data_IF_958141745983
#
_entry.id   IF_958141745983
#
_cell.length_a   1.000
_cell.length_b   1.000
_cell.length_c   1.000
_cell.angle_alpha   90.00
_cell.angle_beta   90.00
_cell.angle_gamma   90.00
#
_symmetry.space_group_name_H-M   'P 1'
#
loop_
_entity.id
_entity.type
_entity.pdbx_description
1 polymer ?
#
# COMPACT_ATOMS: atom_id res chain seq x y z
N UNK A 1 3.37 -3.69 16.30
CA UNK A 1 2.73 -2.86 15.08
C UNK A 1 2.02 -2.14 15.54
N UNK A 2 2.02 -0.65 15.44
CA UNK A 2 1.17 0.47 15.40
C UNK A 2 -0.25 0.34 14.33
N UNK A 3 -0.77 1.01 15.20
CA UNK A 3 -2.14 1.69 14.62
C UNK A 3 -2.36 2.00 13.42
N UNK A 4 -1.01 2.92 12.86
CA UNK A 4 -0.65 3.14 11.91
C UNK A 4 -0.91 2.18 10.43
N UNK A 5 -0.39 1.20 10.70
CA UNK A 5 0.16 0.12 9.67
C UNK A 5 -1.49 -0.82 9.56
N UNK A 6 -2.07 -0.81 10.98
CA UNK A 6 -3.53 -1.59 10.34
C UNK A 6 -4.21 -1.03 10.06
N UNK A 7 -4.54 0.53 9.80
CA UNK A 7 -5.04 1.67 9.27
C UNK A 7 -4.95 1.30 7.64
N UNK A 8 -3.50 1.55 7.28
CA UNK A 8 -2.83 0.99 6.15
C UNK A 8 -3.58 -0.27 5.23
N UNK A 9 -3.70 -1.16 6.34
CA UNK A 9 -3.98 -2.79 5.77
C UNK A 9 -5.80 -2.61 5.38
N UNK A 10 -6.88 -1.74 6.08
CA UNK A 10 -7.64 -1.53 6.20
C UNK A 10 -8.29 -0.88 5.02
N UNK A 11 -7.34 -0.12 4.76
CA UNK A 11 -7.54 1.25 3.75
C UNK A 11 -7.46 0.94 2.77
N UNK A 12 -6.28 -0.41 2.05
CA UNK A 12 -6.19 -0.83 1.00
C UNK A 12 -7.10 -2.08 0.76
N UNK A 13 -7.39 -2.86 1.63
CA UNK A 13 -8.39 -3.30 1.68
C UNK A 13 -10.15 -3.19 1.07
N UNK A 14 -10.47 -2.01 1.98
CA UNK A 14 -11.75 -0.88 1.64
C UNK A 14 -11.42 -0.60 0.00
N UNK A 15 -10.51 -0.20 -0.43
CA UNK A 15 -10.43 0.48 -1.90
C UNK A 15 -9.88 -0.43 -3.23
N UNK A 16 -9.25 -1.70 -2.69
CA UNK A 16 -8.75 -2.56 -3.47
C UNK A 16 -9.16 -3.94 -3.79
N UNK A 17 -9.58 -4.44 -2.62
CA UNK A 17 -9.69 -5.36 -2.05
C UNK A 17 -8.21 -6.47 -1.78
N UNK A 18 -8.92 -7.59 -2.37
CA UNK A 18 -7.71 -8.74 -2.91
C UNK A 18 -6.47 -8.36 -3.91
N UNK A 19 -7.00 -7.27 -4.92
CA UNK A 19 -5.60 -6.89 -5.61
C UNK A 19 -4.77 -5.94 -4.92
N UNK A 20 -4.70 -5.72 -3.92
CA UNK A 20 -3.77 -4.84 -3.10
C UNK A 20 -2.85 -6.02 -2.51
N UNK A 21 -1.74 -5.43 -1.86
CA UNK A 21 -0.77 -6.53 -0.88
C UNK A 21 0.33 -5.32 -0.32
N UNK A 22 0.10 -5.71 0.72
CA UNK A 22 1.38 -4.91 1.92
C UNK A 22 1.82 -5.66 2.47
N UNK A 23 3.19 -5.69 2.58
CA UNK A 23 3.88 -6.27 3.66
C UNK A 23 5.59 -5.35 4.31
N UNK A 24 5.77 -5.98 5.15
CA UNK A 24 6.79 -5.22 6.20
C UNK A 24 8.05 -5.87 6.35
N UNK A 25 9.17 -5.35 5.41
CA UNK A 25 10.52 -5.59 5.68
C UNK A 25 11.25 -5.11 6.21
N UNK A 26 11.69 -5.84 7.23
CA UNK A 26 12.84 -5.00 8.09
C UNK A 26 14.32 -5.33 7.36
N UNK A 27 15.07 -3.94 6.60
CA UNK A 27 16.10 -3.91 6.06
C UNK A 27 17.47 -3.87 7.60
N UNK A 28 18.17 -4.61 7.23
CA UNK A 28 19.10 -4.99 8.24
C UNK A 28 20.04 -3.43 7.99
N UNK A 29 20.22 -3.14 9.27
CA UNK A 29 21.02 -1.68 9.38
C UNK A 29 20.45 -0.34 8.85
N UNK A 30 18.98 -1.09 8.27
CA UNK A 30 18.63 0.45 7.91
C UNK A 30 16.92 0.56 8.11
N UNK A 31 16.38 0.00 9.39
CA UNK A 31 15.09 0.46 9.57
C UNK A 31 14.12 -0.48 8.84
N UNK A 32 12.71 -0.29 8.90
CA UNK A 32 11.79 -1.37 8.55
C UNK A 32 11.36 -0.54 7.22
N UNK A 33 10.65 -1.33 5.95
CA UNK A 33 10.39 -0.61 4.42
C UNK A 33 8.96 -1.60 4.33
N UNK A 34 8.04 -0.90 4.51
CA UNK A 34 6.86 -0.71 4.09
C UNK A 34 6.44 -1.09 2.66
N UNK A 35 6.23 -2.29 2.07
CA UNK A 35 6.35 -2.57 0.70
C UNK A 35 4.33 -2.71 0.35
N UNK A 36 4.08 -1.49 -0.69
CA UNK A 36 2.67 -1.87 -1.60
C UNK A 36 2.43 -2.07 -2.82
N UNK A 37 1.56 -2.91 -3.05
CA UNK A 37 1.78 -3.39 -4.34
C UNK A 37 -0.16 -3.20 -4.64
N UNK A 38 -0.01 -2.02 -5.39
CA UNK A 38 -1.79 -1.75 -6.00
C UNK A 38 -1.67 -2.07 -7.53
N UNK A 39 -3.23 -2.15 -7.75
CA UNK A 39 -3.32 -2.13 -9.18
C UNK A 39 -3.01 -0.68 -10.08
N UNK A 40 -2.84 -0.60 -11.46
CA UNK A 40 -2.47 0.62 -12.23
C UNK A 40 -3.73 1.34 -12.93
N UNK A 41 -4.17 2.52 -11.88
CA UNK A 41 -5.28 2.75 -12.66
C UNK A 41 -5.04 3.94 -13.76
N UNK A 42 -5.18 3.67 -15.08
CA UNK A 42 -5.53 4.55 -15.85
C UNK A 42 -5.73 6.05 -15.69
N UNK A 43 -4.25 6.53 -16.34
CA UNK A 43 -4.14 8.03 -15.80
C UNK A 43 -5.71 8.61 -16.25
N UNK A 44 -6.60 9.46 -15.51
CA UNK A 44 -7.31 10.15 -15.92
C UNK A 44 -6.70 10.93 -17.63
N UNK A 45 -7.69 10.77 -18.09
CA UNK A 45 -7.69 12.02 -19.13
C UNK A 45 -7.44 13.58 -19.04
N UNK A 46 -6.35 14.13 -19.93
CA UNK A 46 -6.17 15.73 -19.71
C UNK A 46 -7.14 16.48 -19.79
N UNK A 47 -7.98 16.95 -18.82
CA UNK A 47 -8.58 18.25 -19.39
C UNK A 47 -8.40 19.08 -20.57
N UNK A 48 -9.27 19.02 -21.82
CA UNK A 48 -8.54 19.82 -22.78
C UNK A 48 -8.92 21.49 -22.48
#
# INVERSE_FOLDING_TARGET
GGVGLANVREQLANRFGERASFRLRDLAGQGTCAEVVVPLEPAPEPRA
#
